data_IF_933634477671
#
_entry.id   IF_933634477671
#
_cell.length_a   1.000
_cell.length_b   1.000
_cell.length_c   1.000
_cell.angle_alpha   90.00
_cell.angle_beta   90.00
_cell.angle_gamma   90.00
#
_symmetry.space_group_name_H-M   'P 1'
#
loop_
_entity.id
_entity.type
_entity.pdbx_description
1 polymer ?
#
# COMPACT_ATOMS: atom_id res chain seq x y z
N UNK A 1 -13.96 7.28 -13.28
CA UNK A 1 -15.10 7.30 -14.23
C UNK A 1 -14.70 7.69 -15.55
N UNK A 2 -14.62 9.04 -15.42
CA UNK A 2 -14.72 10.27 -16.60
C UNK A 2 -13.09 9.71 -17.43
N UNK A 3 -12.08 8.96 -16.78
CA UNK A 3 -10.76 8.44 -17.40
C UNK A 3 -10.91 7.34 -18.13
N UNK A 4 -12.23 6.56 -17.48
CA UNK A 4 -12.24 5.34 -17.99
C UNK A 4 -12.90 5.26 -19.46
N UNK A 5 -13.48 6.48 -19.58
CA UNK A 5 -14.60 6.97 -20.93
C UNK A 5 -13.52 7.27 -22.15
N UNK A 6 -12.13 7.53 -21.72
CA UNK A 6 -11.21 8.32 -22.82
C UNK A 6 -10.39 7.01 -22.80
N UNK A 7 -10.12 5.93 -22.66
CA UNK A 7 -9.91 4.51 -22.99
C UNK A 7 -10.59 4.00 -23.94
N UNK A 8 -10.20 3.67 -24.99
CA UNK A 8 -10.28 3.08 -26.28
C UNK A 8 -11.29 2.02 -26.32
N UNK A 9 -10.38 1.04 -25.53
CA UNK A 9 -10.67 -0.43 -25.04
C UNK A 9 -12.11 -0.74 -24.35
N UNK A 10 -12.27 0.22 -23.49
CA UNK A 10 -13.39 0.39 -22.54
C UNK A 10 -14.67 1.06 -23.20
N UNK A 11 -14.39 2.48 -24.16
CA UNK A 11 -15.50 2.86 -24.81
C UNK A 11 -16.31 2.20 -25.70
N UNK A 12 -15.77 0.96 -26.04
CA UNK A 12 -16.27 0.13 -27.25
C UNK A 12 -17.56 -0.80 -26.56
N UNK A 13 -17.94 -0.64 -25.17
CA UNK A 13 -18.79 -1.43 -24.09
C UNK A 13 -19.72 -0.53 -24.16
N UNK A 14 -19.71 0.66 -24.12
CA UNK A 14 -20.94 1.79 -23.78
C UNK A 14 -22.36 1.36 -24.65
N UNK A 15 -22.01 0.76 -25.66
CA UNK A 15 -23.20 0.62 -26.53
C UNK A 15 -23.07 -1.06 -27.75
N UNK A 16 -24.28 -1.60 -26.91
CA UNK A 16 -24.22 -3.02 -27.33
C UNK A 16 -24.71 -4.18 -26.43
N UNK A 17 -24.32 -5.64 -26.54
CA UNK A 17 -25.12 -6.96 -26.35
C UNK A 17 -24.42 -6.96 -24.45
N UNK A 18 -23.51 -5.74 -24.29
CA UNK A 18 -22.85 -6.03 -23.24
C UNK A 18 -23.00 -4.70 -22.37
N UNK A 19 -24.13 -3.29 -22.45
CA UNK A 19 -23.99 -2.62 -21.94
C UNK A 19 -24.74 -2.08 -20.64
N UNK A 20 -24.89 -3.61 -20.81
CA UNK A 20 -25.89 -3.95 -18.92
C UNK A 20 -25.17 -5.06 -18.06
N UNK A 21 -24.07 -5.11 -18.40
CA UNK A 21 -23.15 -6.59 -18.07
C UNK A 21 -22.20 -6.08 -17.14
N UNK A 22 -22.05 -6.89 -16.07
CA UNK A 22 -21.32 -6.50 -15.00
C UNK A 22 -19.87 -7.19 -15.26
N UNK A 23 -18.94 -6.18 -15.82
CA UNK A 23 -17.20 -7.34 -16.10
C UNK A 23 -16.47 -6.75 -15.22
N UNK A 24 -15.52 -8.12 -14.97
CA UNK A 24 -14.28 -7.41 -14.31
C UNK A 24 -12.83 -8.18 -14.92
N UNK A 25 -11.65 -7.17 -15.04
CA UNK A 25 -11.49 -7.16 -15.77
C UNK A 25 -9.54 -6.37 -14.87
N UNK A 26 -8.77 -6.29 -15.78
CA UNK A 26 -7.23 -6.02 -15.67
C UNK A 26 -7.11 -4.60 -16.58
N UNK A 27 -6.73 -3.51 -16.31
CA UNK A 27 -6.18 -2.72 -17.39
C UNK A 27 -4.59 -2.64 -17.17
N UNK A 28 -4.08 -3.11 -18.79
CA UNK A 28 -2.66 -3.25 -19.32
C UNK A 28 -1.94 -1.83 -19.73
N UNK A 29 -1.02 -2.01 -19.89
CA UNK A 29 -0.16 -1.00 -20.80
C UNK A 29 0.47 -2.29 -22.10
N UNK A 30 -0.20 -1.72 -23.36
CA UNK A 30 0.57 -2.63 -24.46
C UNK A 30 2.18 -3.04 -24.48
N UNK A 31 2.55 -4.04 -24.88
CA UNK A 31 3.98 -4.40 -25.16
C UNK A 31 3.96 -5.22 -26.32
N UNK A 32 4.00 -5.43 -27.34
CA UNK A 32 4.29 -6.26 -28.36
C UNK A 32 5.47 -6.75 -28.08
N UNK A 33 5.22 -8.14 -28.68
CA UNK A 33 6.84 -9.07 -28.76
C UNK A 33 7.22 -8.89 -26.98
N UNK A 34 6.29 -9.01 -25.80
CA UNK A 34 6.93 -8.87 -24.51
C UNK A 34 7.82 -10.30 -23.86
N UNK A 35 8.64 -10.84 -23.91
CA UNK A 35 8.70 -11.64 -23.39
C UNK A 35 9.46 -12.07 -21.90
N UNK A 36 8.43 -12.81 -21.09
CA UNK A 36 8.53 -12.34 -19.51
C UNK A 36 9.74 -13.08 -18.75
N UNK A 37 9.91 -14.01 -19.33
CA UNK A 37 11.38 -14.96 -18.43
C UNK A 37 12.41 -13.26 -19.22
N UNK A 38 12.60 -12.90 -19.77
CA UNK A 38 13.57 -11.97 -20.38
C UNK A 38 13.78 -10.57 -19.73
N UNK A 39 12.41 -9.85 -20.03
CA UNK A 39 12.13 -8.68 -19.63
C UNK A 39 11.14 -7.87 -18.52
N UNK A 40 11.06 -8.99 -17.82
CA UNK A 40 10.15 -8.36 -16.27
C UNK A 40 9.21 -7.51 -16.56
N UNK A 41 8.60 -7.10 -15.48
CA UNK A 41 7.81 -6.06 -15.73
C UNK A 41 7.11 -5.81 -14.27
N UNK A 42 7.62 -6.15 -13.06
CA UNK A 42 7.25 -5.77 -11.78
C UNK A 42 6.34 -4.32 -11.68
N UNK A 43 6.78 -3.10 -12.17
CA UNK A 43 6.38 -1.73 -12.34
C UNK A 43 5.02 -1.38 -13.14
N UNK A 44 4.91 -3.03 -14.00
CA UNK A 44 3.85 -1.87 -14.97
C UNK A 44 2.52 -2.00 -14.65
N UNK A 45 1.95 -2.52 -13.56
CA UNK A 45 0.78 -1.76 -12.34
C UNK A 45 0.89 -0.24 -12.51
N UNK A 46 2.36 -0.59 -11.49
CA UNK A 46 2.30 1.14 -11.24
C UNK A 46 2.36 1.81 -12.10
N UNK A 47 2.74 1.65 -13.35
CA UNK A 47 2.64 2.72 -14.64
C UNK A 47 1.33 2.49 -15.06
N UNK A 48 0.44 1.94 -15.02
CA UNK A 48 -0.73 2.02 -15.74
C UNK A 48 -1.63 2.85 -14.81
N UNK A 49 -1.23 2.44 -12.76
CA UNK A 49 -2.44 3.35 -12.30
C UNK A 49 -1.43 4.75 -12.01
N UNK A 50 -0.54 5.27 -12.47
CA UNK A 50 0.16 6.47 -12.67
C UNK A 50 -0.66 7.32 -13.73
N UNK A 51 -0.51 6.55 -15.02
CA UNK A 51 -1.61 7.35 -15.90
C UNK A 51 -2.51 7.45 -15.87
N UNK A 52 -3.44 6.56 -15.40
CA UNK A 52 -4.96 6.69 -14.59
C UNK A 52 -4.98 7.93 -13.83
N UNK A 53 -4.00 8.71 -13.35
CA UNK A 53 -4.10 9.77 -12.37
C UNK A 53 -3.64 10.81 -12.59
N UNK A 54 -2.85 10.76 -13.96
CA UNK A 54 -2.42 12.31 -14.77
C UNK A 54 -3.54 12.36 -15.46
N UNK A 55 -3.38 14.01 -15.76
CA UNK A 55 -4.75 15.18 -15.88
C UNK A 55 -4.42 15.31 -17.46
N UNK A 56 -3.29 15.02 -18.60
CA UNK A 56 -2.97 15.18 -19.49
C UNK A 56 -2.49 14.09 -20.13
N UNK A 57 -2.91 12.92 -19.72
CA UNK A 57 -2.49 11.58 -20.38
C UNK A 57 -3.16 10.68 -21.73
N UNK A 58 -3.96 11.93 -22.07
CA UNK A 58 -5.29 11.11 -23.47
C UNK A 58 -4.35 10.35 -24.22
N UNK A 59 -3.03 10.81 -25.22
CA UNK A 59 -2.16 10.39 -25.64
C UNK A 59 -1.82 8.88 -25.17
N UNK A 60 -1.26 8.67 -23.78
CA UNK A 60 -1.00 7.78 -23.18
C UNK A 60 -2.04 6.85 -22.80
N UNK A 61 -3.63 7.03 -23.15
CA UNK A 61 -4.52 6.20 -21.95
C UNK A 61 -5.03 5.78 -23.35
N UNK A 62 -4.63 5.62 -25.02
CA UNK A 62 -4.82 4.92 -26.07
C UNK A 62 -3.77 4.22 -25.91
N UNK A 63 -2.96 3.86 -25.36
CA UNK A 63 -1.83 2.52 -25.34
C UNK A 63 -2.18 1.32 -23.98
N UNK A 64 -3.99 1.96 -23.09
CA UNK A 64 -3.95 0.87 -22.42
C UNK A 64 -4.98 -0.18 -23.39
N UNK A 65 -4.92 -1.38 -22.43
CA UNK A 65 -5.76 -2.11 -23.42
C UNK A 65 -6.81 -2.92 -21.82
N UNK A 66 -7.30 -3.87 -22.01
CA UNK A 66 -7.77 -4.44 -21.11
C UNK A 66 -7.89 -5.97 -20.88
N UNK A 67 -7.66 -6.88 -20.33
CA UNK A 67 -8.27 -8.30 -20.37
C UNK A 67 -8.93 -8.45 -19.22
N UNK A 68 -10.45 -9.15 -19.87
CA UNK A 68 -11.45 -9.69 -18.85
C UNK A 68 -11.26 -10.65 -18.51
N UNK A 69 -11.75 -11.09 -17.42
CA UNK A 69 -10.97 -12.34 -16.84
C UNK A 69 -12.27 -12.68 -16.36
N UNK A 70 -13.44 -11.62 -15.48
CA UNK A 70 -14.86 -12.13 -15.02
C UNK A 70 -16.18 -12.07 -15.70
N UNK A 71 -16.99 -12.44 -15.93
CA UNK A 71 -18.70 -12.03 -16.03
C UNK A 71 -19.27 -12.72 -15.23
N UNK A 72 -19.36 -12.03 -14.17
CA UNK A 72 -20.45 -13.25 -13.31
C UNK A 72 -21.51 -13.81 -13.50
N UNK A 73 -22.21 -12.70 -14.38
CA UNK A 73 -24.07 -13.16 -14.57
C UNK A 73 -23.96 -13.21 -16.15
N UNK A 74 -22.52 -13.73 -16.74
CA UNK A 74 -22.45 -13.53 -17.92
C UNK A 74 -23.21 -15.31 -18.28
N UNK A 75 -22.87 -16.10 -19.41
CA UNK A 75 -22.82 -17.40 -20.51
C UNK A 75 -22.16 -18.82 -19.60
N UNK A 76 -22.74 -19.40 -18.76
CA UNK A 76 -22.26 -20.52 -18.27
C UNK A 76 -21.24 -21.36 -18.60
N UNK A 77 -21.74 -21.70 -20.02
CA UNK A 77 -20.58 -22.12 -21.03
C UNK A 77 -19.43 -21.15 -21.42
N UNK A 78 -17.92 -21.32 -21.05
CA UNK A 78 -16.58 -20.50 -21.43
C UNK A 78 -16.57 -20.28 -23.03
N UNK A 79 -17.13 -21.32 -23.52
CA UNK A 79 -16.79 -21.18 -25.04
C UNK A 79 -17.86 -19.87 -25.54
N UNK A 80 -18.82 -19.94 -25.59
CA UNK A 80 -20.23 -18.63 -25.88
C UNK A 80 -19.28 -17.96 -25.13
N UNK A 81 -19.34 -17.31 -23.92
CA UNK A 81 -18.74 -16.70 -22.90
C UNK A 81 -17.46 -15.85 -24.01
N UNK A 82 -16.54 -16.37 -23.79
CA UNK A 82 -15.28 -16.29 -24.96
C UNK A 82 -15.97 -15.28 -26.24
N UNK A 83 -16.69 -16.07 -27.26
CA UNK A 83 -17.14 -15.79 -27.94
C UNK A 83 -17.60 -14.22 -28.46
N UNK A 84 -18.54 -14.04 -26.89
CA UNK A 84 -19.53 -12.49 -27.05
C UNK A 84 -18.52 -11.70 -26.42
N UNK A 85 -17.53 -12.10 -25.49
CA UNK A 85 -16.51 -11.38 -25.18
C UNK A 85 -15.83 -10.51 -26.38
N UNK A 86 -15.17 -11.54 -27.26
CA UNK A 86 -14.41 -11.38 -28.72
C UNK A 86 -15.52 -10.68 -29.54
N UNK A 87 -16.40 -10.81 -29.75
CA UNK A 87 -17.35 -9.98 -30.92
C UNK A 87 -17.39 -8.65 -30.16
N UNK A 88 -17.70 -8.36 -29.03
CA UNK A 88 -17.69 -7.48 -28.11
C UNK A 88 -15.90 -6.12 -28.41
N UNK A 89 -15.39 -7.05 -28.62
CA UNK A 89 -13.79 -6.14 -28.91
C UNK A 89 -12.98 -6.94 -27.64
N UNK A 90 -13.32 -7.51 -26.89
CA UNK A 90 -12.34 -8.39 -25.66
C UNK A 90 -11.71 -9.86 -26.19
N UNK A 91 -10.71 -9.43 -27.53
CA UNK A 91 -9.81 -10.33 -28.10
C UNK A 91 -9.22 -11.96 -26.77
N UNK A 92 -8.58 -10.91 -25.87
CA UNK A 92 -7.59 -11.68 -25.32
C UNK A 92 -7.93 -12.54 -24.06
N UNK A 93 -9.34 -12.22 -23.64
CA UNK A 93 -10.25 -13.48 -22.96
C UNK A 93 -10.23 -14.88 -23.42
N UNK A 94 -10.09 -14.44 -25.21
CA UNK A 94 -10.46 -16.28 -26.02
C UNK A 94 -9.13 -16.47 -26.38
N UNK A 95 -8.22 -15.60 -26.44
CA UNK A 95 -6.90 -15.96 -27.15
C UNK A 95 -6.11 -16.53 -25.45
N UNK A 96 -5.96 -16.20 -24.59
CA UNK A 96 -4.94 -16.88 -23.17
C UNK A 96 -6.08 -17.23 -22.14
N UNK A 97 -7.04 -17.76 -23.08
CA UNK A 97 -7.64 -18.69 -21.48
C UNK A 97 -8.13 -20.29 -22.72
N UNK A 98 -7.32 -21.37 -22.03
CA UNK A 98 -7.67 -22.53 -22.37
C UNK A 98 -8.26 -23.52 -21.56
N UNK A 99 -8.93 -24.56 -21.59
CA UNK A 99 -9.58 -25.46 -21.01
C UNK A 99 -7.87 -26.59 -20.55
N UNK A 100 -8.08 -27.06 -19.15
CA UNK A 100 -7.00 -28.59 -18.81
C UNK A 100 -7.53 -28.82 -17.51
N UNK A 101 -7.16 -29.96 -17.47
CA UNK A 101 -7.68 -31.17 -17.03
C UNK A 101 -6.59 -32.16 -16.39
N UNK A 102 -5.39 -31.18 -16.40
CA UNK A 102 -4.44 -31.78 -14.76
C UNK A 102 -3.52 -30.67 -14.93
N UNK A 103 -2.65 -30.70 -13.93
CA UNK A 103 -1.74 -29.49 -12.88
C UNK A 103 -0.55 -29.71 -14.30
N UNK A 104 -0.36 -30.91 -14.49
CA UNK A 104 0.90 -30.86 -15.66
C UNK A 104 0.29 -29.96 -17.43
N UNK A 105 -0.77 -29.97 -17.63
CA UNK A 105 -1.44 -28.80 -18.75
C UNK A 105 -1.29 -27.40 -18.10
N UNK A 106 -1.69 -27.38 -16.83
CA UNK A 106 -1.09 -25.97 -16.20
C UNK A 106 0.48 -25.41 -16.54
N UNK A 107 0.80 -26.41 -15.92
CA UNK A 107 2.63 -25.59 -16.10
C UNK A 107 3.04 -25.66 -17.21
N UNK A 108 2.77 -26.51 -18.25
CA UNK A 108 2.78 -26.38 -19.55
C UNK A 108 2.77 -24.85 -20.18
N UNK A 109 1.66 -24.67 -19.86
CA UNK A 109 1.17 -23.51 -20.34
C UNK A 109 1.45 -21.96 -19.70
N UNK A 110 1.88 -22.31 -18.26
CA UNK A 110 2.53 -21.35 -17.40
C UNK A 110 3.76 -21.23 -18.07
N UNK A 111 4.54 -22.56 -18.53
CA UNK A 111 5.81 -22.24 -19.31
C UNK A 111 5.94 -21.90 -20.40
N UNK A 112 5.12 -22.02 -21.07
CA UNK A 112 5.06 -21.33 -22.58
C UNK A 112 4.75 -20.09 -22.58
N UNK A 113 3.70 -19.46 -21.92
CA UNK A 113 3.67 -18.05 -21.78
C UNK A 113 4.34 -17.20 -20.83
N UNK A 114 5.51 -17.84 -19.96
CA UNK A 114 6.84 -17.17 -19.41
C UNK A 114 7.66 -16.80 -20.74
N UNK A 115 8.10 -18.18 -21.64
CA UNK A 115 8.77 -17.86 -22.69
C UNK A 115 8.67 -16.96 -23.89
N UNK A 116 6.95 -16.94 -24.04
CA UNK A 116 6.86 -16.62 -25.80
C UNK A 116 6.39 -15.23 -25.60
N UNK A 117 6.58 -14.62 -26.83
CA UNK A 117 6.30 -12.92 -26.83
C UNK A 117 4.35 -12.87 -26.43
N UNK A 118 4.11 -12.13 -25.58
CA UNK A 118 3.01 -11.76 -25.82
C UNK A 118 2.74 -10.11 -25.42
N UNK A 119 1.64 -9.62 -25.53
CA UNK A 119 1.13 -8.01 -25.58
C UNK A 119 1.45 -7.39 -24.32
N UNK A 120 1.23 -8.01 -23.15
CA UNK A 120 1.67 -7.32 -21.83
C UNK A 120 2.32 -8.46 -21.28
N UNK A 121 2.76 -7.39 -19.83
CA UNK A 121 3.66 -8.27 -18.83
C UNK A 121 2.30 -8.92 -17.71
N UNK A 122 3.06 -10.21 -17.94
CA UNK A 122 2.05 -11.39 -17.18
C UNK A 122 3.12 -11.79 -16.17
N UNK A 123 2.41 -12.20 -14.47
CA UNK A 123 3.41 -12.38 -13.38
C UNK A 123 3.14 -14.14 -12.81
N UNK A 124 2.22 -14.55 -13.88
CA UNK A 124 2.00 -15.97 -13.74
C UNK A 124 0.77 -16.49 -14.42
N UNK A 125 -0.10 -17.20 -14.59
CA UNK A 125 -0.96 -17.97 -14.72
C UNK A 125 -2.12 -17.92 -13.83
N UNK A 126 -3.96 -18.24 -13.67
CA UNK A 126 -4.81 -18.06 -13.06
C UNK A 126 -4.97 -19.32 -13.53
N UNK A 127 -5.49 -20.07 -12.44
CA UNK A 127 -6.39 -21.47 -12.79
C UNK A 127 -7.84 -21.55 -12.18
N UNK A 128 -8.42 -21.99 -13.31
CA UNK A 128 -10.45 -21.63 -12.09
C UNK A 128 -11.38 -22.69 -12.96
N UNK A 129 -12.17 -22.60 -12.35
CA UNK A 129 -13.41 -23.28 -12.59
C UNK A 129 -14.27 -22.57 -13.61
N UNK A 130 -14.29 -23.71 -14.90
CA UNK A 130 -15.42 -23.45 -15.89
C UNK A 130 -16.73 -22.79 -15.50
N UNK A 131 -16.83 -22.73 -13.97
CA UNK A 131 -18.13 -22.30 -13.63
C UNK A 131 -18.24 -20.78 -12.76
N UNK A 132 -18.81 -19.42 -13.31
CA UNK A 132 -18.33 -18.62 -11.82
C UNK A 132 -19.28 -18.73 -11.03
N UNK A 133 -19.28 -18.23 -9.57
CA UNK A 133 -20.34 -18.29 -8.75
C UNK A 133 -21.17 -17.20 -9.11
N UNK A 134 -22.46 -17.09 -8.52
CA UNK A 134 -23.33 -16.21 -9.54
C UNK A 134 -23.23 -14.76 -8.36
N UNK A 135 -23.48 -13.65 -9.67
CA UNK A 135 -23.15 -12.12 -9.04
C UNK A 135 -23.30 -11.90 -8.01
N UNK A 136 -24.26 -12.15 -7.21
CA UNK A 136 -25.28 -11.67 -5.94
C UNK A 136 -24.46 -12.15 -4.78
N UNK A 137 -23.41 -13.33 -5.23
CA UNK A 137 -22.50 -13.77 -4.17
C UNK A 137 -20.97 -13.90 -4.33
N UNK A 138 -20.78 -13.37 -5.49
CA UNK A 138 -19.26 -12.89 -6.11
C UNK A 138 -19.01 -12.28 -5.91
N UNK A 139 -17.67 -11.97 -5.07
CA UNK A 139 -17.08 -10.94 -4.91
C UNK A 139 -15.29 -10.91 -5.31
N UNK A 140 -14.35 -10.09 -6.04
CA UNK A 140 -13.58 -9.61 -6.71
C UNK A 140 -12.16 -10.27 -5.31
N UNK A 141 -11.22 -11.16 -6.09
CA UNK A 141 -10.15 -12.12 -5.59
C UNK A 141 -10.57 -12.57 -4.16
N UNK A 142 -11.68 -13.04 -3.96
CA UNK A 142 -12.42 -13.97 -3.24
C UNK A 142 -12.93 -15.64 -3.61
N UNK A 143 -12.82 -16.47 -3.08
CA UNK A 143 -13.56 -17.59 -3.87
C UNK A 143 -12.20 -18.68 -3.75
N UNK A 144 -12.68 -20.57 -3.69
CA UNK A 144 -12.26 -20.73 -3.74
C UNK A 144 -11.86 -21.95 -5.22
N UNK A 145 -12.72 -21.16 -6.05
CA UNK A 145 -12.97 -21.36 -7.80
C UNK A 145 -11.84 -21.14 -8.59
N UNK A 146 -10.76 -20.27 -8.33
CA UNK A 146 -9.50 -19.81 -8.62
C UNK A 146 -8.34 -20.07 -8.01
N UNK A 147 -7.60 -19.74 -8.66
CA UNK A 147 -5.76 -20.23 -7.82
C UNK A 147 -5.03 -19.50 -8.77
N UNK A 148 -4.11 -18.66 -8.25
CA UNK A 148 -2.96 -18.30 -9.48
C UNK A 148 -1.78 -18.93 -8.77
N UNK A 149 -0.87 -19.71 -10.15
CA UNK A 149 0.03 -20.18 -10.01
C UNK A 149 1.44 -18.74 -10.88
N UNK A 150 1.89 -18.08 -9.65
CA UNK A 150 2.72 -16.86 -10.19
C UNK A 150 4.03 -17.29 -10.77
N UNK A 151 4.68 -17.10 -11.25
CA UNK A 151 6.42 -17.29 -12.07
C UNK A 151 7.19 -16.75 -10.96
N UNK A 152 8.72 -17.27 -11.21
CA UNK A 152 9.58 -17.39 -10.16
C UNK A 152 9.52 -15.39 -9.66
N UNK A 153 9.96 -15.41 -8.56
CA UNK A 153 10.32 -13.50 -8.00
C UNK A 153 11.70 -13.39 -8.88
N UNK A 154 11.91 -12.73 -9.64
CA UNK A 154 12.94 -11.82 -9.47
C UNK A 154 13.84 -11.99 -8.71
N UNK A 155 15.15 -12.29 -8.66
CA UNK A 155 16.28 -12.61 -7.58
C UNK A 155 18.09 -11.96 -8.52
N UNK A 156 18.28 -11.60 -6.84
CA UNK A 156 19.97 -10.81 -6.84
C UNK A 156 20.53 -10.75 -6.01
N UNK A 157 21.89 -11.60 -6.25
CA UNK A 157 22.66 -11.28 -4.89
C UNK A 157 23.20 -9.82 -5.31
N UNK A 158 22.82 -9.19 -4.04
CA UNK A 158 23.87 -7.82 -3.55
C UNK A 158 24.38 -7.59 -2.32
N UNK A 159 25.44 -6.70 -2.14
CA UNK A 159 25.76 -6.40 -0.88
C UNK A 159 25.42 -5.64 -0.13
N UNK A 160 25.41 -5.89 1.18
CA UNK A 160 25.13 -4.87 2.38
C UNK A 160 26.61 -3.75 2.27
N UNK A 161 26.21 -2.36 2.44
CA UNK A 161 26.71 -0.92 2.24
C UNK A 161 27.07 -0.71 3.45
N UNK A 162 25.70 -0.44 4.28
CA UNK A 162 25.34 -0.20 5.45
C UNK A 162 23.79 -0.58 6.07
N UNK A 163 23.84 -0.94 7.20
CA UNK A 163 22.89 -1.34 8.60
C UNK A 163 22.42 -0.01 8.87
N UNK A 164 20.97 0.40 8.96
CA UNK A 164 20.43 1.74 9.68
C UNK A 164 19.44 1.41 10.26
N UNK A 165 18.82 1.90 11.02
CA UNK A 165 17.81 1.61 12.47
C UNK A 165 16.85 2.56 12.27
N UNK A 166 15.53 2.25 11.97
CA UNK A 166 14.72 3.36 11.89
C UNK A 166 13.62 3.11 12.68
N UNK A 167 12.92 4.07 13.84
CA UNK A 167 11.82 4.17 14.55
C UNK A 167 10.89 3.92 14.08
N UNK A 168 9.46 3.02 14.00
CA UNK A 168 8.76 3.26 13.08
C UNK A 168 7.58 4.17 14.61
N UNK A 169 6.18 4.27 13.83
CA UNK A 169 5.44 5.26 14.93
C UNK A 169 4.91 4.66 16.44
N UNK A 170 5.42 3.48 16.13
CA UNK A 170 4.69 2.51 17.74
C UNK A 170 5.88 2.26 18.53
N UNK A 171 6.97 3.04 17.97
CA UNK A 171 8.33 3.04 18.81
C UNK A 171 8.95 1.58 18.15
N UNK A 172 8.35 0.75 17.70
CA UNK A 172 9.55 -0.27 17.10
C UNK A 172 10.77 -0.47 16.23
N UNK A 173 11.87 -0.45 16.55
CA UNK A 173 12.77 -0.43 15.80
C UNK A 173 12.90 -1.03 14.25
N UNK A 174 12.98 -0.46 13.36
CA UNK A 174 13.21 -1.41 12.25
C UNK A 174 14.63 -1.22 11.47
N UNK A 175 15.33 -2.73 11.04
CA UNK A 175 16.21 -2.71 10.33
C UNK A 175 16.31 -2.47 9.29
N UNK A 176 16.90 -1.60 8.41
CA UNK A 176 16.80 -1.52 7.11
C UNK A 176 18.59 -1.66 6.30
N UNK A 177 18.74 -2.60 5.48
CA UNK A 177 20.24 -2.86 4.43
C UNK A 177 20.35 -2.18 3.59
N UNK A 178 21.06 -1.21 3.44
CA UNK A 178 21.65 -0.57 2.33
C UNK A 178 22.38 -0.93 1.66
N UNK A 179 22.28 -1.19 0.22
CA UNK A 179 22.57 -2.62 -0.73
C UNK A 179 23.45 -1.50 -1.90
N UNK A 180 24.26 -2.39 -2.33
CA UNK A 180 24.93 -1.46 -3.38
C UNK A 180 23.86 -1.85 -4.77
N UNK A 181 23.45 -0.61 -4.84
CA UNK A 181 22.25 -0.27 -6.37
C UNK A 181 22.82 -1.38 -7.28
N UNK A 182 21.50 -1.99 -7.50
CA UNK A 182 21.69 -2.78 -8.57
C UNK A 182 20.20 -2.94 -9.22
N UNK A 183 20.08 -3.38 -10.68
CA UNK A 183 18.75 -3.60 -11.83
C UNK A 183 18.42 -4.70 -10.81
N UNK A 184 16.63 -5.17 -10.42
CA UNK A 184 16.80 -6.03 -10.24
C UNK A 184 14.56 -6.09 -10.97
N UNK A 185 15.26 -6.66 -11.76
CA UNK A 185 13.59 -6.81 -13.07
C UNK A 185 13.83 -5.41 -14.05
N UNK A 186 12.74 -4.57 -13.72
CA UNK A 186 12.91 -3.20 -13.98
C UNK A 186 12.68 -1.77 -12.77
N UNK A 187 13.45 -2.22 -12.12
CA UNK A 187 13.53 -1.76 -10.97
C UNK A 187 14.52 -1.59 -10.35
N UNK A 188 15.03 -0.60 -10.02
CA UNK A 188 16.64 0.20 -9.31
C UNK A 188 16.34 -0.03 -7.87
N UNK A 189 17.24 -1.23 -7.18
CA UNK A 189 16.95 -1.51 -5.69
C UNK A 189 18.25 -1.17 -4.81
N UNK A 190 18.21 -0.48 -3.92
CA UNK A 190 19.12 -0.05 -3.21
C UNK A 190 19.01 0.01 -1.47
N UNK A 191 17.69 -0.10 -1.51
CA UNK A 191 17.72 -0.67 -0.06
C UNK A 191 16.56 -2.12 0.15
N UNK A 192 16.56 -2.94 1.76
CA UNK A 192 15.48 -3.84 1.89
C UNK A 192 15.50 -3.84 3.57
N UNK A 193 14.19 -3.60 3.57
CA UNK A 193 13.80 -3.91 4.89
C UNK A 193 14.11 -5.38 5.33
N UNK A 194 14.92 -5.08 6.37
CA UNK A 194 14.95 -6.57 6.95
C UNK A 194 14.11 -6.91 8.14
N UNK A 195 13.67 -6.28 8.58
CA UNK A 195 12.59 -5.87 9.40
C UNK A 195 12.78 -5.67 11.29
N UNK A 196 12.30 -6.82 11.98
CA UNK A 196 12.90 -6.04 13.30
C UNK A 196 14.25 -6.92 13.83
N UNK A 197 14.51 -6.06 14.63
CA UNK A 197 16.53 -6.30 15.31
C UNK A 197 16.20 -7.67 15.47
N UNK A 198 15.54 -8.36 16.16
CA UNK A 198 15.65 -9.84 16.20
C UNK A 198 16.05 -10.82 15.21
N UNK A 199 15.50 -10.54 14.05
CA UNK A 199 14.84 -11.00 13.00
C UNK A 199 16.22 -10.90 12.33
N UNK A 200 16.61 -9.65 12.23
CA UNK A 200 18.22 -9.20 11.71
C UNK A 200 19.30 -10.18 12.60
N UNK A 201 19.35 -10.33 13.60
CA UNK A 201 19.89 -10.87 14.24
C UNK A 201 20.16 -11.98 14.14
N UNK A 202 18.81 -12.86 13.98
CA UNK A 202 18.84 -14.06 13.84
C UNK A 202 19.15 -14.15 12.48
N UNK A 203 19.13 -13.63 11.26
CA UNK A 203 19.63 -13.74 9.48
C UNK A 203 21.29 -13.64 10.11
N UNK A 204 21.80 -12.90 11.01
CA UNK A 204 23.15 -12.72 11.19
C UNK A 204 23.65 -11.64 9.57
N UNK A 205 23.32 -11.05 9.66
CA UNK A 205 23.48 -9.52 8.76
C UNK A 205 24.08 -8.72 8.99
N UNK A 206 25.37 -8.76 8.19
CA UNK A 206 26.59 -7.74 8.51
C UNK A 206 27.00 -6.88 7.25
N UNK A 207 27.69 -5.77 7.27
CA UNK A 207 27.81 -4.78 6.61
C UNK A 207 29.30 -5.58 5.54
N UNK A 208 29.34 -5.70 4.11
CA UNK A 208 30.04 -6.33 3.41
C UNK A 208 29.38 -7.58 2.89
N UNK A 209 28.60 -8.37 3.91
CA UNK A 209 27.55 -9.48 3.60
C UNK A 209 26.99 -9.45 2.42
N UNK A 210 26.86 -10.49 1.43
CA UNK A 210 26.39 -10.71 0.06
C UNK A 210 24.60 -11.69 0.56
N UNK A 211 23.69 -10.61 -0.37
CA UNK A 211 22.32 -11.10 0.42
C UNK A 211 21.52 -11.41 -1.21
N UNK A 212 20.91 -12.68 -0.89
CA UNK A 212 19.91 -12.86 -1.78
C UNK A 212 18.42 -11.73 -2.01
N UNK A 213 18.34 -11.06 -2.80
CA UNK A 213 17.42 -10.15 -2.94
C UNK A 213 16.21 -10.72 -3.73
N UNK A 214 14.82 -10.60 -3.37
CA UNK A 214 14.19 -10.86 -4.64
C UNK A 214 12.59 -9.61 -4.42
N UNK A 215 11.90 -9.20 -5.14
CA UNK A 215 11.15 -8.33 -5.30
C UNK A 215 9.61 -9.56 -5.06
N UNK A 216 9.39 -9.29 -3.70
CA UNK A 216 7.67 -9.37 -3.07
C UNK A 216 6.34 -8.89 -3.71
N UNK A 217 5.61 -9.71 -4.30
CA UNK A 217 4.31 -8.96 -4.25
C UNK A 217 4.18 -7.64 -5.21
N UNK A 218 4.12 -6.27 -4.88
CA UNK A 218 4.15 -5.09 -5.78
C UNK A 218 5.54 -4.60 -6.25
N UNK A 219 6.60 -5.82 -6.17
CA UNK A 219 7.72 -5.08 -5.97
C UNK A 219 8.78 -4.92 -5.22
N UNK A 220 8.20 -5.20 -3.94
CA UNK A 220 8.78 -5.05 -2.69
C UNK A 220 9.84 -5.77 -2.46
N UNK A 221 11.25 -5.44 -2.41
CA UNK A 221 12.01 -5.83 -2.08
C UNK A 221 12.25 -6.62 -0.88
N UNK A 222 13.00 -8.27 -1.16
CA UNK A 222 12.94 -8.58 0.60
C UNK A 222 14.07 -9.76 0.55
N UNK A 223 14.86 -10.17 1.74
CA UNK A 223 15.90 -10.84 1.79
C UNK A 223 15.15 -12.13 2.16
N UNK A 224 15.93 -13.21 1.11
CA UNK A 224 15.69 -14.68 1.16
C UNK A 224 16.58 -15.17 2.05
N UNK A 225 17.73 -15.02 1.83
CA UNK A 225 18.96 -15.78 2.37
C UNK A 225 20.20 -14.72 2.19
N UNK A 226 21.07 -14.99 3.38
CA UNK A 226 22.30 -14.79 3.37
C UNK A 226 23.03 -15.72 2.23
N UNK A 227 24.03 -15.05 1.59
CA UNK A 227 24.68 -16.33 0.53
C UNK A 227 26.26 -16.14 1.11
N UNK A 228 26.72 -15.30 1.48
CA UNK A 228 27.94 -15.50 1.39
C UNK A 228 27.95 -13.86 2.72
N UNK A 229 29.13 -14.15 3.53
CA UNK A 229 29.10 -13.75 4.71
C UNK A 229 31.16 -13.11 4.58
N UNK A 230 31.27 -11.95 4.80
CA UNK A 230 33.01 -11.10 4.47
C UNK A 230 33.62 -11.94 5.96
N UNK A 231 34.67 -11.85 5.37
CA UNK A 231 35.46 -11.94 6.91
C UNK A 231 35.53 -11.00 7.81
N UNK A 232 35.56 -9.85 7.38
CA UNK A 232 35.72 -8.28 8.19
C UNK A 232 34.39 -7.84 8.52
N UNK A 233 33.59 -8.76 9.16
CA UNK A 233 32.29 -8.26 8.92
C UNK A 233 31.63 -7.00 10.18
N UNK A 234 31.26 -6.23 10.07
CA UNK A 234 30.92 -4.86 10.72
C UNK A 234 29.34 -5.46 11.13
N UNK A 235 29.00 -5.69 12.54
CA UNK A 235 27.54 -5.05 12.81
C UNK A 235 26.90 -3.96 13.78
N UNK A 236 26.17 -3.01 13.61
CA UNK A 236 26.26 -1.66 14.40
C UNK A 236 25.16 -1.97 15.12
N UNK A 237 25.59 -1.40 16.64
CA UNK A 237 24.78 -1.73 18.06
C UNK A 237 23.63 -1.22 17.60
N UNK A 238 22.46 -1.97 17.65
CA UNK A 238 21.37 -1.12 17.49
C UNK A 238 20.76 0.01 18.62
N UNK A 239 20.12 0.79 18.09
CA UNK A 239 19.88 1.73 19.32
C UNK A 239 19.07 1.21 20.57
N UNK A 240 19.18 1.55 22.15
CA UNK A 240 18.43 1.21 22.94
C UNK A 240 16.73 1.41 22.53
N UNK A 241 15.86 0.04 23.09
CA UNK A 241 14.49 0.41 22.59
C UNK A 241 13.91 1.20 24.40
N UNK A 242 13.90 3.05 23.93
CA UNK A 242 13.58 3.82 24.92
C UNK A 242 11.86 4.09 24.57
N UNK A 243 11.64 3.74 23.17
CA UNK A 243 9.94 4.39 22.56
C UNK A 243 9.54 2.94 22.28
N UNK A 244 7.85 3.48 23.05
CA UNK A 244 6.83 2.32 22.74
C UNK A 244 5.66 3.22 21.57
N UNK A 245 4.61 2.52 21.84
CA UNK A 245 3.11 2.85 21.12
C UNK A 245 2.56 4.41 22.06
N UNK A 246 3.09 4.60 23.07
CA UNK A 246 2.57 6.01 24.14
C UNK A 246 3.48 7.34 23.99
N UNK A 247 4.69 6.57 23.68
CA UNK A 247 5.37 7.90 23.35
C UNK A 247 5.60 8.90 21.86
N UNK A 248 6.39 9.95 21.82
CA UNK A 248 6.48 10.44 21.29
C UNK A 248 5.27 11.36 20.18
N UNK A 249 4.49 11.52 21.00
CA UNK A 249 3.08 12.41 20.65
C UNK A 249 3.55 13.86 20.30
N UNK A 250 4.65 14.54 21.23
CA UNK A 250 5.26 15.73 22.10
C UNK A 250 6.94 15.38 21.02
N UNK A 251 7.12 16.59 20.56
CA UNK A 251 8.58 16.53 20.01
C UNK A 251 9.78 17.20 21.24
N UNK A 252 10.79 16.31 21.18
CA UNK A 252 11.81 16.29 21.97
C UNK A 252 12.87 15.69 20.82
N UNK A 253 14.09 16.20 20.81
CA UNK A 253 15.54 15.88 19.72
C UNK A 253 15.70 14.48 19.48
N UNK A 254 15.70 13.37 20.90
CA UNK A 254 15.52 12.35 20.56
C UNK A 254 13.58 11.60 19.99
N UNK A 255 12.96 12.24 19.99
CA UNK A 255 11.72 11.90 19.47
C UNK A 255 11.61 11.83 17.51
N UNK A 256 12.95 12.65 17.21
CA UNK A 256 12.35 13.21 15.53
C UNK A 256 11.93 12.14 15.11
N UNK A 257 12.50 10.74 14.71
CA UNK A 257 12.24 9.96 13.59
C UNK A 257 10.49 9.19 14.21
N UNK A 258 10.29 8.77 15.37
CA UNK A 258 8.97 8.43 16.27
C UNK A 258 8.19 9.34 15.60
N UNK A 259 8.26 11.08 16.11
CA UNK A 259 7.27 11.90 15.97
C UNK A 259 7.64 12.22 13.99
N UNK A 260 8.25 11.96 13.24
CA UNK A 260 7.99 11.96 11.78
C UNK A 260 7.29 10.72 11.12
N UNK A 261 7.59 9.29 11.82
CA UNK A 261 6.76 8.15 11.42
C UNK A 261 5.29 8.75 11.93
N UNK A 262 4.77 9.28 13.03
CA UNK A 262 3.39 10.02 13.23
C UNK A 262 2.55 10.79 12.59
N UNK A 263 3.27 11.76 11.97
CA UNK A 263 3.34 12.61 11.09
C UNK A 263 2.71 12.10 9.61
N UNK A 264 3.88 11.06 9.55
CA UNK A 264 3.62 9.93 7.95
C UNK A 264 2.18 9.27 8.59
N UNK A 265 1.88 9.17 9.53
CA UNK A 265 0.57 7.88 9.46
C UNK A 265 -0.47 9.22 9.85
N UNK A 266 -0.48 9.87 10.10
CA UNK A 266 -1.73 10.70 10.42
C UNK A 266 -2.07 11.22 9.13
N UNK A 267 -1.39 11.46 8.26
CA UNK A 267 -1.44 12.11 7.09
C UNK A 267 -1.72 11.17 5.86
N UNK A 268 -1.46 9.95 6.08
CA UNK A 268 -1.90 8.92 5.04
C UNK A 268 -3.65 8.75 5.00
N UNK A 269 -3.99 7.66 4.29
CA UNK A 269 -5.12 7.29 3.47
C UNK A 269 -6.21 6.46 4.79
N UNK A 270 -4.65 5.67 5.66
CA UNK A 270 -5.81 5.07 6.36
C UNK A 270 -6.22 6.25 7.97
N UNK A 271 -5.92 7.13 8.03
CA UNK A 271 -6.13 8.36 8.96
C UNK A 271 -6.38 9.49 8.19
N UNK A 272 -6.14 10.54 8.61
CA UNK A 272 -6.95 11.62 7.96
C UNK A 272 -6.45 11.99 6.48
N UNK A 273 -5.97 11.20 5.96
CA UNK A 273 -5.90 11.55 4.34
C UNK A 273 -5.72 12.81 3.86
N UNK A 274 -4.73 13.45 4.14
CA UNK A 274 -4.02 14.68 3.97
C UNK A 274 -3.43 15.03 1.92
N UNK A 275 -3.56 15.54 1.35
CA UNK A 275 -2.92 15.27 0.36
C UNK A 275 -1.97 16.01 -0.05
N UNK A 276 -1.08 15.52 -1.02
CA UNK A 276 -0.20 16.42 -1.25
C UNK A 276 1.33 16.47 0.04
N UNK A 277 0.88 15.97 1.30
CA UNK A 277 2.25 15.87 2.27
C UNK A 277 2.72 14.66 2.37
N UNK A 278 3.91 14.36 2.06
CA UNK A 278 4.92 13.49 2.09
C UNK A 278 5.58 13.20 3.68
N UNK A 279 6.63 12.76 3.50
CA UNK A 279 8.12 12.05 4.38
C UNK A 279 8.88 12.98 4.46
N UNK A 280 9.39 13.99 2.97
CA UNK A 280 10.10 14.83 2.51
C UNK A 280 9.50 16.19 3.06
N UNK A 281 7.96 16.17 2.57
CA UNK A 281 7.58 17.65 2.83
C UNK A 281 7.45 17.68 4.67
N UNK A 282 6.86 16.64 5.15
CA UNK A 282 6.93 16.67 6.86
C UNK A 282 8.35 17.14 7.25
N UNK A 283 9.47 16.42 6.86
CA UNK A 283 10.59 17.02 7.66
C UNK A 283 11.00 18.12 7.68
N UNK A 284 10.72 19.25 5.92
CA UNK A 284 11.48 20.43 5.86
C UNK A 284 10.00 21.62 6.54
N UNK A 285 8.92 20.90 6.84
CA UNK A 285 8.34 21.73 7.57
C UNK A 285 8.52 21.80 8.90
N UNK A 286 8.89 20.69 9.81
CA UNK A 286 9.06 20.62 10.87
C UNK A 286 10.39 21.21 11.24
N UNK A 287 11.46 21.26 9.67
CA UNK A 287 12.94 21.90 10.17
C UNK A 287 12.30 23.54 10.51
N UNK A 288 11.73 23.74 9.54
CA UNK A 288 10.99 25.72 9.56
C UNK A 288 10.44 26.43 10.06
N UNK A 289 9.52 24.83 11.14
CA UNK A 289 8.32 25.33 11.79
C UNK A 289 8.62 24.20 12.47
N UNK A 290 9.02 24.07 13.94
CA UNK A 290 9.07 23.19 15.03
C UNK A 290 7.48 22.81 15.48
N UNK A 291 7.02 21.70 15.63
CA UNK A 291 6.01 21.52 15.82
C UNK A 291 6.16 21.30 17.41
N UNK A 292 5.53 21.27 18.38
CA UNK A 292 5.35 21.06 19.81
C UNK A 292 4.55 19.37 19.37
N UNK A 293 3.93 19.62 18.99
CA UNK A 293 3.17 17.93 18.98
C UNK A 293 2.40 17.63 17.27
N UNK A 294 2.02 16.53 17.44
CA UNK A 294 1.41 15.95 15.66
C UNK A 294 0.56 16.80 15.60
N UNK A 295 -0.23 17.33 16.20
CA UNK A 295 -1.22 17.96 15.51
C UNK A 295 -0.83 19.72 15.40
N UNK A 296 0.03 20.26 15.54
CA UNK A 296 0.63 21.50 15.64
C UNK A 296 0.80 22.32 14.18
N UNK A 297 0.12 21.34 13.08
CA UNK A 297 0.33 22.02 12.17
C UNK A 297 -1.04 22.42 11.53
N UNK A 298 -2.14 22.21 12.70
CA UNK A 298 -3.43 22.67 12.23
C UNK A 298 -3.23 24.11 12.45
N UNK A 299 -2.32 24.58 13.21
CA UNK A 299 -2.22 26.07 13.73
C UNK A 299 -1.30 27.01 12.82
N UNK A 300 -0.75 25.89 11.81
CA UNK A 300 0.20 26.81 10.62
C UNK A 300 -0.31 28.01 9.73
N UNK A 301 0.12 28.89 9.70
CA UNK A 301 -0.56 29.73 8.17
C UNK A 301 -0.19 29.76 7.18
N UNK A 302 -0.90 30.42 6.56
CA UNK A 302 -0.48 30.38 4.98
C UNK A 302 1.17 30.70 4.53
N UNK A 303 0.74 31.87 5.29
CA UNK A 303 2.96 32.60 5.12
C UNK A 303 3.81 31.71 5.76
N UNK A 304 3.38 30.99 7.10
CA UNK A 304 4.40 30.06 7.24
C UNK A 304 4.57 28.92 6.22
N UNK A 305 3.76 28.77 5.67
CA UNK A 305 3.96 27.18 4.94
C UNK A 305 4.61 27.71 3.59
N UNK A 306 3.77 28.86 2.87
CA UNK A 306 4.61 29.47 1.76
C UNK A 306 6.39 30.02 2.08
N UNK A 307 7.02 30.03 3.46
CA UNK A 307 7.96 30.18 3.84
C UNK A 307 8.89 29.42 3.50
N UNK A 308 8.35 27.70 3.28
CA UNK A 308 8.71 26.60 3.57
C UNK A 308 9.34 26.52 2.76
N UNK A 309 11.19 26.04 2.47
CA UNK A 309 12.13 26.06 1.15
C UNK A 309 10.84 25.01 0.20
N UNK A 310 11.22 25.17 -1.25
CA UNK A 310 10.96 24.13 -2.03
C UNK A 310 9.04 24.24 -2.36
N UNK A 311 8.60 25.24 -1.46
CA UNK A 311 7.32 25.46 -1.83
C UNK A 311 6.85 26.65 -2.05
N UNK A 312 5.91 26.66 -3.78
CA UNK A 312 5.74 28.01 -4.07
C UNK A 312 4.34 28.66 -3.52
N UNK A 313 3.91 30.05 -3.24
CA UNK A 313 2.66 30.65 -3.17
C UNK A 313 1.86 29.57 -2.97
N UNK A 314 1.57 29.31 -4.44
CA UNK A 314 0.23 28.45 -4.76
C UNK A 314 -0.11 27.25 -4.14
N UNK A 315 1.55 26.00 -3.75
CA UNK A 315 1.54 25.32 -3.24
C UNK A 315 1.11 25.53 -1.83
N UNK A 316 1.68 26.65 -1.09
CA UNK A 316 1.49 27.10 0.32
C UNK A 316 -0.21 26.99 0.50
N UNK A 317 -0.47 27.60 -0.57
CA UNK A 317 -2.17 27.41 -0.13
C UNK A 317 -2.51 26.82 -0.24
N UNK A 318 -2.39 25.85 -1.02
CA UNK A 318 -3.16 24.77 -1.55
C UNK A 318 -2.65 23.49 -0.27
N UNK A 319 -1.73 23.87 0.32
CA UNK A 319 -1.20 22.93 1.23
C UNK A 319 -2.16 23.34 2.84
N UNK A 320 -2.28 24.45 3.00
CA UNK A 320 -3.06 25.41 3.84
C UNK A 320 -4.56 24.56 3.94
N UNK A 321 -5.41 24.97 2.49
CA UNK A 321 -6.26 24.40 2.11
C UNK A 321 -6.96 22.82 2.98
N UNK A 322 -5.66 22.10 2.49
CA UNK A 322 -6.02 20.73 2.79
C UNK A 322 -5.93 20.34 4.27
N UNK A 323 -5.10 21.56 4.84
CA UNK A 323 -5.58 21.05 6.29
C UNK A 323 -6.58 22.01 6.75
N UNK A 324 -7.03 23.16 6.44
CA UNK A 324 -8.47 23.68 6.80
C UNK A 324 -9.16 22.05 6.25
N UNK A 325 -9.48 21.52 5.24
CA UNK A 325 -10.55 20.54 4.98
C UNK A 325 -10.45 19.32 5.72
N UNK A 326 -9.42 18.84 6.25
CA UNK A 326 -9.40 17.79 7.39
C UNK A 326 -9.75 17.96 8.75
N UNK A 327 -9.58 19.13 9.59
CA UNK A 327 -10.90 19.09 10.36
C UNK A 327 -12.31 18.82 10.29
N UNK A 328 -13.03 18.80 9.21
CA UNK A 328 -13.80 18.40 8.88
C UNK A 328 -14.63 17.06 8.95
N UNK A 329 -13.05 16.03 8.95
CA UNK A 329 -13.67 14.52 9.16
C UNK A 329 -14.10 14.18 10.52
N UNK A 330 -14.25 12.99 10.08
CA UNK A 330 -14.98 12.60 11.07
C UNK A 330 -13.79 12.23 12.45
N UNK A 331 -14.79 12.19 13.82
CA UNK A 331 -13.94 11.92 14.90
C UNK A 331 -13.05 10.68 14.74
N UNK A 332 -13.70 9.51 14.00
CA UNK A 332 -12.79 8.29 14.25
C UNK A 332 -11.89 8.31 13.32
N UNK A 333 -11.66 9.07 12.23
CA UNK A 333 -10.58 9.30 11.84
C UNK A 333 -9.41 10.05 12.46
N UNK A 334 -10.05 11.13 13.12
CA UNK A 334 -8.80 11.68 14.28
C UNK A 334 -8.13 10.59 15.28
N UNK A 335 -8.65 9.84 15.75
CA UNK A 335 -8.44 8.81 16.75
C UNK A 335 -7.94 7.96 16.10
N UNK A 336 -7.68 7.82 14.48
CA UNK A 336 -6.99 6.55 14.09
C UNK A 336 -5.97 7.48 13.92
N UNK A 337 -5.74 8.78 13.44
CA UNK A 337 -4.69 9.28 13.36
C UNK A 337 -3.91 9.74 14.82
N UNK A 338 -4.00 9.75 16.00
CA UNK A 338 -3.77 9.38 17.32
C UNK A 338 -3.08 7.77 16.98
N UNK A 339 -3.05 7.64 16.62
CA UNK A 339 -2.64 6.01 16.79
C UNK A 339 -3.37 4.96 17.18
N UNK A 340 -4.78 4.93 17.53
CA UNK A 340 -5.64 3.69 18.72
C UNK A 340 -5.21 2.80 18.05
N UNK A 341 -5.05 1.38 18.84
CA UNK A 341 -4.94 -0.19 18.86
C UNK A 341 -6.17 -0.43 18.56
N UNK A 342 -6.96 -0.37 17.97
CA UNK A 342 -8.30 -0.79 17.18
C UNK A 342 -8.19 -1.51 16.29
N UNK A 343 -8.82 -2.95 16.36
CA UNK A 343 -8.62 -3.60 14.91
C UNK A 343 -9.82 -3.13 14.18
N UNK A 344 -9.28 -3.59 12.44
CA UNK A 344 -9.99 -2.93 11.84
C UNK A 344 -11.68 -3.44 11.67
N UNK A 345 -11.92 -4.59 11.78
CA UNK A 345 -12.99 -4.90 12.77
C UNK A 345 -14.25 -4.55 13.59
N UNK A 346 -13.66 -3.62 14.07
CA UNK A 346 -14.12 -2.88 15.07
C UNK A 346 -14.43 -1.54 15.07
N UNK A 347 -13.76 -0.85 13.79
CA UNK A 347 -13.99 0.28 13.50
C UNK A 347 -15.37 0.92 13.27
N UNK A 348 -15.95 -0.02 12.31
CA UNK A 348 -17.98 0.76 12.33
C UNK A 348 -18.40 0.99 13.51
N UNK A 349 -18.08 -0.36 14.58
CA UNK A 349 -18.83 0.09 15.95
C UNK A 349 -18.98 1.54 16.50
N UNK A 350 -17.42 2.36 16.15
CA UNK A 350 -16.89 3.08 16.67
C UNK A 350 -17.23 4.68 16.53
N UNK A 351 -18.15 4.42 15.09
CA UNK A 351 -18.17 5.96 14.07
C UNK A 351 -19.33 6.78 14.67
N UNK A 352 -20.26 6.23 15.64
CA UNK A 352 -21.02 7.16 16.52
C UNK A 352 -20.35 7.71 18.00
N UNK A 353 -19.18 7.39 18.41
CA UNK A 353 -18.56 7.21 19.22
C UNK A 353 -17.76 8.99 19.46
N UNK A 354 -17.42 9.46 20.66
CA UNK A 354 -16.63 10.76 20.90
C UNK A 354 -15.83 10.41 21.96
N UNK A 355 -15.16 11.52 22.53
CA UNK A 355 -13.84 11.15 23.15
C UNK A 355 -14.38 10.77 24.47
N UNK A 356 -15.38 11.21 25.07
CA UNK A 356 -15.74 11.12 26.37
C UNK A 356 -16.26 9.64 26.13
N UNK A 357 -17.08 8.56 25.21
CA UNK A 357 -17.65 7.71 25.55
C UNK A 357 -16.49 6.43 25.35
N UNK A 358 -15.22 6.85 24.60
CA UNK A 358 -14.17 6.41 24.20
C UNK A 358 -13.40 6.09 25.84
N UNK A 359 -13.18 7.01 26.23
CA UNK A 359 -12.35 7.17 27.49
C UNK A 359 -12.71 6.77 28.64
N UNK A 360 -14.20 7.08 28.84
CA UNK A 360 -15.29 5.81 29.64
C UNK A 360 -15.32 4.43 29.87
N UNK A 361 -14.90 3.73 28.72
CA UNK A 361 -14.83 2.33 28.71
C UNK A 361 -14.21 1.61 29.02
N UNK A 362 -14.32 0.70 29.87
CA UNK A 362 -13.45 -0.43 30.52
C UNK A 362 -12.92 -1.23 29.66
N UNK A 363 -11.93 -2.37 30.13
CA UNK A 363 -11.47 -3.15 29.46
C UNK A 363 -12.99 -4.31 29.19
N UNK A 364 -13.66 -4.28 30.28
CA UNK A 364 -14.72 -5.52 29.80
C UNK A 364 -15.59 -5.31 28.69
N UNK A 365 -15.88 -3.71 28.56
CA UNK A 365 -16.35 -3.14 27.53
C UNK A 365 -15.88 -3.10 26.04
N UNK A 366 -14.43 -2.92 26.20
CA UNK A 366 -13.42 -2.98 24.95
C UNK A 366 -13.49 -4.27 24.60
N UNK A 367 -13.62 -5.51 25.26
CA UNK A 367 -13.50 -6.84 25.10
C UNK A 367 -14.99 -7.40 24.44
N UNK A 368 -15.66 -6.52 24.28
CA UNK A 368 -17.04 -6.61 23.30
C UNK A 368 -16.79 -6.64 22.58
N UNK A 369 -16.26 -5.80 21.38
CA UNK A 369 -15.85 -5.52 20.46
C UNK A 369 -15.29 -6.50 19.42
N UNK A 370 -15.57 -6.34 18.15
CA UNK A 370 -14.87 -7.75 17.34
C UNK A 370 -13.05 -7.73 17.59
N UNK A 371 -12.61 -8.74 17.59
CA UNK A 371 -11.06 -8.83 17.67
C UNK A 371 -9.95 -8.11 19.25
N UNK A 372 -10.76 -7.87 20.06
CA UNK A 372 -10.41 -7.05 20.82
C UNK A 372 -10.51 -8.43 22.14
N UNK A 373 -9.19 -9.12 22.16
CA UNK A 373 -9.12 -9.92 23.44
C UNK A 373 -8.21 -9.16 24.63
N UNK A 374 -8.13 -9.47 26.04
CA UNK A 374 -7.69 -8.99 26.81
C UNK A 374 -6.24 -8.03 27.04
N UNK A 375 -5.73 -8.33 25.83
CA UNK A 375 -3.88 -7.36 26.19
C UNK A 375 -4.50 -6.12 25.46
N UNK A 376 -5.15 -6.26 23.97
CA UNK A 376 -5.52 -5.18 23.26
C UNK A 376 -6.73 -4.07 24.02
N UNK A 377 -7.52 -4.69 24.65
CA UNK A 377 -8.45 -3.90 25.54
C UNK A 377 -7.63 -3.31 27.08
N UNK A 378 -6.47 -3.70 27.63
CA UNK A 378 -5.46 -3.36 28.32
C UNK A 378 -4.87 -1.98 27.20
N UNK A 379 -4.20 -2.16 26.54
CA UNK A 379 -3.32 -1.16 25.53
C UNK A 379 -4.31 -0.08 25.01
N UNK A 380 -5.92 -0.17 25.03
CA UNK A 380 -7.00 0.75 24.48
C UNK A 380 -7.24 1.88 25.74
N UNK A 381 -7.26 1.14 27.21
CA UNK A 381 -7.60 1.74 27.78
C UNK A 381 -6.64 2.62 28.31
N UNK A 382 -5.07 2.13 28.66
CA UNK A 382 -3.98 2.45 28.46
C UNK A 382 -3.51 3.74 27.80
N UNK A 383 -3.77 3.41 26.25
CA UNK A 383 -3.93 4.79 25.36
C UNK A 383 -4.84 6.18 25.76
N UNK A 384 -6.12 5.72 25.90
CA UNK A 384 -6.97 6.85 26.05
C UNK A 384 -6.69 7.53 27.57
N UNK A 385 -6.06 7.02 28.17
CA UNK A 385 -5.64 7.50 29.76
C UNK A 385 -4.20 8.16 30.02
N UNK A 386 -3.69 8.11 28.65
CA UNK A 386 -1.94 8.37 28.76
C UNK A 386 -2.32 9.96 28.32
N UNK A 387 -1.01 10.70 29.14
CA UNK A 387 -0.99 12.39 29.67
C UNK A 387 -1.01 12.76 28.51
N UNK A 388 -0.34 12.55 27.78
CA UNK A 388 0.17 12.68 26.22
C UNK A 388 -1.32 13.01 25.65
N UNK A 389 -1.82 11.36 25.39
CA UNK A 389 -2.73 11.66 24.69
C UNK A 389 -4.36 12.41 24.86
N UNK A 390 -4.38 12.21 26.23
CA UNK A 390 -5.20 13.08 26.72
C UNK A 390 -5.15 14.94 26.61
N UNK A 391 -3.89 15.24 26.48
CA UNK A 391 -3.57 16.46 25.99
C UNK A 391 -3.72 16.68 24.69
N UNK A 392 -3.47 15.78 23.98
CA UNK A 392 -3.58 16.04 22.79
C UNK A 392 -5.48 16.31 22.19
N UNK A 393 -6.13 15.16 22.71
CA UNK A 393 -7.70 15.35 23.11
C UNK A 393 -7.97 16.75 22.99
N UNK A 394 -7.05 17.27 24.25
CA UNK A 394 -7.88 18.88 24.64
C UNK A 394 -7.55 19.46 23.64
N UNK A 395 -6.70 19.49 23.40
CA UNK A 395 -5.91 20.62 22.42
C UNK A 395 -7.24 20.64 21.05
N UNK A 396 -7.48 19.22 20.79
CA UNK A 396 -8.37 18.96 19.26
C UNK A 396 -9.64 20.06 19.48
N UNK A 397 -10.10 19.26 21.28
CA UNK A 397 -11.42 20.24 21.52
C UNK A 397 -11.20 21.41 21.27
N UNK A 398 -10.30 22.26 21.97
CA UNK A 398 -10.34 23.86 21.83
C UNK A 398 -9.85 24.20 20.38
N UNK A 399 -9.46 23.46 19.58
CA UNK A 399 -9.48 23.54 17.78
C UNK A 399 -11.22 23.35 17.54
N UNK A 400 -12.13 22.86 17.71
CA UNK A 400 -13.36 22.53 17.27
C UNK A 400 -13.38 21.32 16.55
N UNK A 401 -12.59 20.32 16.78
CA UNK A 401 -12.43 18.99 15.95
C UNK A 401 -13.74 18.32 16.30
N UNK A 402 -14.56 17.87 15.63
CA UNK A 402 -15.90 17.24 15.92
C UNK A 402 -15.63 15.81 16.59
N UNK A 403 -15.97 15.81 17.76
CA UNK A 403 -16.24 14.50 18.98
C UNK A 403 -15.06 14.62 19.89
N UNK A 404 -14.46 15.43 20.27
CA UNK A 404 -13.45 15.81 21.30
C UNK A 404 -13.76 17.28 22.37
#
# INVERSE_FOLDING_TARGET
TARARQIPALAKVMTGELADSVLQGELFLRRDGHVQQQAGGMNARAKVAGLMMRADAAAALSQLDVFIWAWPDGPSDMRRRQKLLAQAGFKYSGQYTHPVSSIEQVAQWRQRWYRSPLPFVSDGVIVREGREPPGRVWSPGKGEWLAAWKYPPASRVMQVRAIRFSTGRSGRLNVVAELEPQRLDDKRVQRVNVGSVSRWQMLDIGVGDQLQISLAGQGIPRVDAVVWRTAERHKPTPPPAKFNALTCYFATPECSEQFLSRLIWLSSKSALNVDGVGENLWRVIQQQNPMTHIFSWLALTVEQLQAVPGISAARGQHLWHQFDLVRKRPFIRWVLAMGIPVPQGALAQLESENWHLLAAKSEAQWRTLPGVGEIRARQLVAFLHHPDVVALAQWLSGQRIPGF
#
